data_IF_613820552633
#
_entry.id   IF_613820552633
#
_cell.length_a   1.000
_cell.length_b   1.000
_cell.length_c   1.000
_cell.angle_alpha   90.00
_cell.angle_beta   90.00
_cell.angle_gamma   90.00
#
_symmetry.space_group_name_H-M   'P 1'
#
loop_
_entity.id
_entity.type
_entity.pdbx_description
1 polymer ?
#
# COMPACT_ATOMS: atom_id res chain seq x y z
N UNK A 1 39.65 -34.62 36.23
CA UNK A 1 39.05 -33.19 35.82
C UNK A 1 38.53 -32.95 34.37
N UNK A 2 37.40 -33.18 33.90
CA UNK A 2 36.30 -33.28 33.26
C UNK A 2 35.68 -31.70 33.13
N UNK A 3 36.52 -31.27 31.97
CA UNK A 3 35.72 -29.77 31.23
C UNK A 3 34.47 -30.39 30.85
N UNK A 4 33.52 -29.31 31.18
CA UNK A 4 31.99 -29.08 30.91
C UNK A 4 32.02 -28.03 29.72
N UNK A 5 31.97 -28.90 28.31
CA UNK A 5 31.39 -28.16 27.44
C UNK A 5 29.99 -27.11 27.71
N UNK A 6 30.36 -25.88 27.44
CA UNK A 6 28.85 -25.17 27.57
C UNK A 6 28.20 -24.98 26.22
N UNK A 7 27.69 -25.77 25.87
CA UNK A 7 26.53 -25.57 24.35
C UNK A 7 25.32 -24.07 24.96
N UNK A 8 26.23 -23.39 24.09
CA UNK A 8 25.61 -22.20 24.05
C UNK A 8 24.17 -22.77 23.45
N UNK A 9 22.56 -22.20 23.45
CA UNK A 9 21.43 -22.58 22.96
C UNK A 9 21.79 -21.51 21.45
N UNK A 10 22.20 -22.08 20.38
CA UNK A 10 21.67 -21.28 19.12
C UNK A 10 20.14 -21.05 19.23
N UNK A 11 19.76 -19.91 19.13
CA UNK A 11 18.76 -19.05 18.99
C UNK A 11 18.40 -18.85 17.46
N UNK A 12 17.84 -19.50 16.88
CA UNK A 12 17.64 -18.82 15.26
C UNK A 12 17.43 -17.55 15.55
N UNK A 13 18.03 -17.17 14.29
CA UNK A 13 17.94 -15.31 14.27
C UNK A 13 16.82 -15.38 13.01
N UNK A 14 15.51 -15.40 13.89
CA UNK A 14 14.33 -15.18 13.04
C UNK A 14 14.75 -14.16 12.47
N UNK A 15 14.68 -13.84 11.35
CA UNK A 15 14.85 -12.71 10.38
C UNK A 15 13.86 -11.96 10.97
N UNK A 16 13.58 -10.17 10.38
CA UNK A 16 12.53 -9.06 10.81
C UNK A 16 10.96 -10.12 10.08
N UNK A 17 9.98 -9.81 10.96
CA UNK A 17 8.69 -10.43 10.11
C UNK A 17 8.33 -9.38 9.80
N UNK A 18 7.15 -9.18 8.63
CA UNK A 18 6.57 -9.15 8.00
C UNK A 18 5.28 -8.69 8.89
N UNK A 19 4.23 -8.25 9.26
CA UNK A 19 3.05 -7.99 10.07
C UNK A 19 1.84 -6.85 9.34
N UNK A 20 0.71 -7.57 8.65
CA UNK A 20 -0.20 -7.03 7.92
C UNK A 20 -1.18 -6.79 9.35
N UNK A 21 -1.47 -5.82 9.61
CA UNK A 21 -2.34 -5.09 10.33
C UNK A 21 -3.32 -3.29 10.21
N UNK A 22 -4.47 -3.34 11.10
CA UNK A 22 -5.49 -2.37 10.61
C UNK A 22 -4.63 -1.17 10.95
N UNK A 23 -5.12 -0.31 10.27
CA UNK A 23 -4.43 1.08 10.40
C UNK A 23 -5.42 1.68 11.25
N UNK A 24 -4.49 2.30 12.38
CA UNK A 24 -4.83 3.60 13.34
C UNK A 24 -4.58 5.13 13.36
N UNK A 25 -5.47 5.78 14.01
CA UNK A 25 -5.16 7.05 13.69
C UNK A 25 -3.82 7.45 14.39
N UNK A 26 -3.48 6.68 14.92
CA UNK A 26 -1.92 7.08 16.01
C UNK A 26 -0.70 6.65 15.02
N UNK A 27 -1.45 6.22 13.80
CA UNK A 27 -0.29 5.94 12.23
C UNK A 27 -0.22 6.85 11.63
N UNK A 28 -1.02 7.62 11.62
CA UNK A 28 -0.90 9.03 11.00
C UNK A 28 0.30 9.91 10.66
N UNK A 29 0.67 10.07 11.33
CA UNK A 29 2.64 10.88 11.07
C UNK A 29 3.61 9.77 10.25
N UNK A 30 3.08 8.34 10.20
CA UNK A 30 4.17 7.29 9.73
C UNK A 30 3.37 7.02 8.39
N UNK A 31 2.13 7.05 8.44
CA UNK A 31 1.71 6.66 6.74
C UNK A 31 2.36 8.33 6.08
N UNK A 32 2.13 9.22 6.55
CA UNK A 32 2.03 10.36 5.94
C UNK A 32 3.68 10.75 5.59
N UNK A 33 4.65 10.26 6.36
CA UNK A 33 5.88 9.92 5.67
C UNK A 33 6.23 9.15 5.17
N UNK A 34 6.03 8.18 5.09
CA UNK A 34 5.73 7.00 3.77
C UNK A 34 5.00 7.51 2.60
N UNK A 35 4.06 8.21 2.58
CA UNK A 35 3.29 8.61 1.31
C UNK A 35 3.98 9.74 0.62
N UNK A 36 4.40 10.40 1.16
CA UNK A 36 5.39 11.43 0.75
C UNK A 36 6.76 10.96 -0.23
N UNK A 37 7.31 10.11 0.94
CA UNK A 37 8.57 9.71 0.08
C UNK A 37 8.31 8.28 -0.73
N UNK A 38 7.48 8.00 -0.93
CA UNK A 38 6.53 7.11 -2.17
C UNK A 38 6.32 8.10 -3.58
N UNK A 39 6.05 8.73 -3.35
CA UNK A 39 4.97 9.49 -4.28
C UNK A 39 5.98 10.57 -4.92
N UNK A 40 7.47 10.94 -4.20
CA UNK A 40 8.08 11.45 -5.54
C UNK A 40 8.25 11.31 -6.34
N UNK A 41 8.86 9.73 -6.93
CA UNK A 41 8.79 9.21 -7.98
C UNK A 41 7.95 9.66 -8.90
N UNK A 42 5.95 9.85 -8.27
CA UNK A 42 5.22 9.94 -9.23
C UNK A 42 5.39 11.77 -9.75
N UNK A 43 5.96 12.39 -8.61
CA UNK A 43 5.39 14.14 -8.72
C UNK A 43 7.17 14.18 -10.52
N UNK A 44 7.62 13.48 -10.14
CA UNK A 44 8.92 13.50 -11.10
C UNK A 44 8.34 12.93 -12.18
N UNK A 45 8.15 12.09 -12.39
CA UNK A 45 7.12 11.11 -13.76
C UNK A 45 6.02 12.63 -14.81
N UNK A 46 5.21 12.78 -13.64
CA UNK A 46 3.98 14.12 -13.66
C UNK A 46 4.95 15.08 -14.31
N UNK A 47 6.35 15.65 -13.39
CA UNK A 47 6.55 16.80 -13.26
C UNK A 47 5.86 17.88 -12.80
N UNK A 48 4.93 17.61 -11.96
CA UNK A 48 4.08 18.12 -10.68
C UNK A 48 4.13 17.56 -9.12
N UNK A 49 4.45 18.22 -8.40
CA UNK A 49 4.30 17.85 -6.54
C UNK A 49 2.94 18.60 -6.52
N UNK A 50 2.18 18.89 -7.36
CA UNK A 50 0.57 19.20 -6.97
C UNK A 50 -0.41 18.20 -6.81
N UNK A 51 -0.26 17.58 -5.92
CA UNK A 51 -0.99 15.75 -5.79
C UNK A 51 -1.58 15.72 -4.61
N UNK A 52 -2.59 15.41 -4.25
CA UNK A 52 -2.92 14.86 -2.50
C UNK A 52 -2.01 14.46 -2.44
N UNK A 53 -1.42 13.10 -2.23
CA UNK A 53 -0.03 12.37 -1.31
C UNK A 53 1.11 13.20 -1.03
N UNK A 54 1.32 14.27 -2.16
CA UNK A 54 2.86 15.18 -1.20
C UNK A 54 1.98 16.36 -0.73
N UNK A 55 0.34 17.04 -0.81
CA UNK A 55 0.24 18.01 -0.06
C UNK A 55 -1.03 17.78 0.66
N UNK A 56 -1.45 16.36 1.21
CA UNK A 56 -2.15 16.41 2.48
C UNK A 56 -1.22 16.68 3.31
N UNK A 57 -2.10 17.69 4.40
CA UNK A 57 -1.50 17.57 6.21
C UNK A 57 -1.66 16.80 7.07
N UNK A 58 -0.89 16.51 8.26
CA UNK A 58 -1.01 15.10 9.07
C UNK A 58 -2.68 15.24 9.54
N UNK A 59 -3.30 16.20 9.87
CA UNK A 59 -4.62 16.67 10.19
C UNK A 59 -5.59 15.88 9.22
N UNK A 60 -5.16 15.99 8.16
CA UNK A 60 -5.99 15.22 7.15
C UNK A 60 -5.41 13.88 6.48
N UNK A 61 -4.77 13.51 6.75
CA UNK A 61 -4.57 12.12 6.61
C UNK A 61 -4.88 11.27 8.52
N UNK A 62 -4.85 12.09 9.86
CA UNK A 62 -5.00 11.38 10.85
C UNK A 62 -6.76 11.39 10.84
N UNK A 63 -7.45 12.27 9.85
CA UNK A 63 -8.69 12.27 9.85
C UNK A 63 -9.39 11.15 9.00
N UNK A 64 -9.05 11.28 7.68
CA UNK A 64 -9.15 9.98 7.11
C UNK A 64 -8.47 8.38 7.81
N UNK A 65 -7.88 8.42 8.46
CA UNK A 65 -7.62 7.42 9.14
C UNK A 65 -8.42 6.88 10.39
N UNK A 66 -9.06 8.16 10.93
CA UNK A 66 -10.07 7.75 11.84
C UNK A 66 -11.33 7.57 11.19
N UNK A 67 -11.77 7.78 9.85
CA UNK A 67 -13.30 7.76 9.46
C UNK A 67 -12.90 6.53 8.20
N UNK A 68 -11.81 6.01 7.96
CA UNK A 68 -11.80 5.48 6.51
C UNK A 68 -11.28 3.52 7.27
N UNK A 69 -10.79 2.91 5.95
CA UNK A 69 -10.52 1.63 6.40
C UNK A 69 -9.46 1.13 5.62
N UNK A 70 -8.14 0.90 6.22
CA UNK A 70 -7.05 0.49 5.52
C UNK A 70 -6.06 -0.74 6.45
N UNK A 71 -4.95 -0.98 6.06
CA UNK A 71 -3.96 -2.00 6.51
C UNK A 71 -2.69 -0.91 6.59
N UNK A 72 -1.84 -1.81 7.23
CA UNK A 72 -0.57 -1.00 7.41
C UNK A 72 0.45 -2.72 7.33
N UNK A 73 1.52 -2.32 6.48
CA UNK A 73 2.45 -3.33 6.66
C UNK A 73 3.38 -2.68 7.75
N UNK A 74 4.01 -3.71 8.89
CA UNK A 74 4.97 -3.18 9.73
C UNK A 74 5.79 -4.36 9.50
N UNK A 75 7.25 -3.78 9.69
CA UNK A 75 8.57 -4.24 10.14
C UNK A 75 9.16 -4.02 11.43
N UNK A 76 9.05 -4.96 12.24
CA UNK A 76 9.69 -4.30 13.17
C UNK A 76 9.38 -3.37 14.21
N UNK A 77 7.91 -3.25 14.34
CA UNK A 77 7.20 -2.25 14.67
C UNK A 77 6.86 -1.11 13.83
N UNK A 78 7.89 -1.31 12.65
CA UNK A 78 8.09 0.56 11.94
C UNK A 78 7.15 0.05 10.53
N UNK A 79 6.42 1.14 10.69
CA UNK A 79 5.37 0.88 9.50
C UNK A 79 6.19 1.25 7.50
N UNK A 80 5.86 0.10 7.09
CA UNK A 80 6.75 0.38 5.99
C UNK A 80 5.96 0.46 4.68
N UNK A 81 4.89 -0.02 4.67
CA UNK A 81 3.73 0.57 4.02
C UNK A 81 2.04 0.12 4.48
N UNK A 82 1.00 1.11 3.63
CA UNK A 82 0.22 1.26 3.74
C UNK A 82 -0.86 1.24 2.64
N UNK A 83 -2.24 0.90 2.64
CA UNK A 83 -3.17 0.57 2.07
C UNK A 83 -4.61 1.23 2.68
N UNK A 84 -5.01 1.98 1.88
CA UNK A 84 -6.44 2.66 2.24
C UNK A 84 -7.52 2.28 1.38
N UNK A 85 -8.88 1.93 1.55
CA UNK A 85 -9.70 1.65 0.94
C UNK A 85 -11.09 2.15 1.16
N UNK A 86 -12.03 1.85 0.60
CA UNK A 86 -13.75 1.96 0.63
C UNK A 86 -14.57 0.84 0.51
N UNK A 87 -14.61 0.05 0.96
CA UNK A 87 -15.63 -1.16 1.07
C UNK A 87 -17.43 -0.73 1.04
N UNK A 88 -17.54 -1.11 0.05
CA UNK A 88 -19.16 -1.42 0.09
C UNK A 88 -19.60 -2.92 -0.91
N UNK A 89 -21.30 -3.09 -0.54
CA UNK A 89 -21.63 -4.58 -0.54
C UNK A 89 -21.03 -4.96 -1.90
N UNK A 90 -20.93 -4.16 -3.32
CA UNK A 90 -21.05 -3.98 -4.78
C UNK A 90 -19.24 -4.28 -4.91
N UNK A 91 -18.45 -3.20 -4.66
CA UNK A 91 -17.33 -2.68 -4.74
C UNK A 91 -16.35 -2.32 -3.70
N UNK A 92 -15.25 -2.88 -3.59
CA UNK A 92 -14.04 -2.37 -2.66
C UNK A 92 -13.36 -1.39 -3.58
N UNK A 93 -13.65 -0.14 -3.36
CA UNK A 93 -12.71 0.76 -3.94
C UNK A 93 -11.49 0.63 -3.15
N UNK A 94 -10.18 0.84 -3.74
CA UNK A 94 -9.07 0.73 -2.97
C UNK A 94 -8.33 1.88 -3.81
N UNK A 95 -8.24 2.78 -2.44
CA UNK A 95 -7.91 3.96 -2.60
C UNK A 95 -5.99 4.24 -2.60
N UNK A 96 -5.52 4.56 -1.71
CA UNK A 96 -3.96 5.35 -1.69
C UNK A 96 -3.00 4.01 -1.22
N UNK A 97 -2.17 3.36 -2.00
CA UNK A 97 -1.15 2.50 -1.47
C UNK A 97 0.20 3.31 -1.42
N UNK A 98 0.94 3.00 -0.68
CA UNK A 98 2.78 3.48 -0.41
C UNK A 98 3.36 2.94 0.34
N UNK A 99 4.26 2.67 -0.67
CA UNK A 99 5.41 1.71 0.22
C UNK A 99 6.72 2.58 0.23
N UNK A 100 7.13 2.07 1.35
CA UNK A 100 8.54 3.04 1.78
C UNK A 100 9.53 2.74 0.74
N UNK A 101 10.51 4.01 0.26
CA UNK A 101 11.32 3.75 -0.84
C UNK A 101 12.30 2.55 -0.96
N UNK A 102 12.58 2.14 0.59
CA UNK A 102 13.78 1.21 0.92
C UNK A 102 12.97 0.02 1.32
N UNK A 103 11.98 0.07 1.16
CA UNK A 103 11.03 -1.52 1.00
C UNK A 103 10.51 -2.05 -0.54
N UNK A 104 10.46 -1.28 -1.61
CA UNK A 104 10.06 -1.21 -2.54
C UNK A 104 10.69 -2.79 -3.50
N UNK A 105 9.69 -3.68 -4.16
CA UNK A 105 10.07 -4.74 -4.36
C UNK A 105 10.30 -6.03 -3.84
N UNK A 106 9.79 -5.93 -2.32
CA UNK A 106 9.87 -6.84 -1.51
C UNK A 106 8.60 -7.90 -1.22
N UNK A 107 7.60 -7.46 -2.34
CA UNK A 107 5.85 -8.06 -2.03
C UNK A 107 5.07 -7.26 -1.38
N UNK A 108 5.39 -6.32 -0.29
CA UNK A 108 4.73 -5.39 0.52
C UNK A 108 3.81 -4.99 -0.18
N UNK A 109 3.51 -4.25 -1.66
CA UNK A 109 2.13 -4.02 -2.54
C UNK A 109 1.28 -5.64 -2.51
N UNK A 110 1.37 -5.96 -3.01
CA UNK A 110 0.55 -7.25 -2.93
C UNK A 110 0.35 -7.44 -1.87
N UNK A 111 0.69 -8.20 -0.73
CA UNK A 111 0.48 -8.51 0.32
C UNK A 111 -0.71 -7.67 1.12
N UNK A 112 -0.63 -6.23 0.84
CA UNK A 112 -1.46 -5.18 1.31
C UNK A 112 -2.52 -5.13 0.12
N UNK A 113 -2.77 -5.28 -0.36
CA UNK A 113 -3.77 -5.82 -1.31
C UNK A 113 -4.44 -6.80 -1.36
N UNK A 114 -4.06 -7.71 -1.18
CA UNK A 114 -4.26 -9.39 -0.60
C UNK A 114 -4.73 -8.42 0.62
N UNK A 115 -4.52 -8.69 1.55
CA UNK A 115 -5.22 -8.26 2.96
C UNK A 115 -6.50 -7.18 2.45
N UNK A 116 -6.75 -6.22 1.92
CA UNK A 116 -7.97 -5.90 1.49
C UNK A 116 -8.98 -6.67 0.59
N UNK A 117 -8.43 -7.16 -0.08
CA UNK A 117 -9.42 -7.92 -1.01
C UNK A 117 -9.65 -9.35 0.25
N UNK A 118 -9.01 -9.80 0.96
CA UNK A 118 -9.30 -10.68 1.80
C UNK A 118 -10.29 -10.29 3.18
N UNK A 119 -10.54 -8.81 3.96
CA UNK A 119 -11.46 -8.22 4.35
C UNK A 119 -12.55 -7.93 4.04
N UNK A 120 -12.43 -7.97 2.30
CA UNK A 120 -14.17 -7.29 1.72
C UNK A 120 -15.31 -8.96 1.42
N UNK A 121 -16.26 -8.28 1.48
CA UNK A 121 -17.59 -9.22 1.06
C UNK A 121 -17.95 -9.03 -0.53
N UNK A 122 -17.11 -7.79 -1.28
CA UNK A 122 -17.80 -7.43 -2.32
C UNK A 122 -17.12 -8.14 -3.78
N UNK A 123 -17.98 -8.68 -4.72
CA UNK A 123 -17.55 -9.55 -5.42
C UNK A 123 -16.57 -9.07 -6.66
N UNK A 124 -16.08 -7.51 -6.66
CA UNK A 124 -15.27 -6.64 -7.62
C UNK A 124 -14.31 -5.61 -6.41
N UNK A 125 -13.24 -5.98 -7.02
CA UNK A 125 -12.28 -4.69 -6.32
C UNK A 125 -11.93 -3.86 -8.11
N UNK A 126 -11.47 -2.38 -7.52
CA UNK A 126 -11.60 -1.47 -8.32
C UNK A 126 -10.06 -0.15 -8.39
N UNK A 127 -9.51 0.05 -8.59
CA UNK A 127 -8.37 1.18 -8.29
C UNK A 127 -7.77 1.72 -9.48
N UNK A 128 -7.52 2.97 -9.69
CA UNK A 128 -6.97 3.49 -10.84
C UNK A 128 -5.64 4.11 -10.65
N UNK A 129 -4.39 4.15 -11.75
CA UNK A 129 -3.45 4.84 -11.27
C UNK A 129 -3.35 5.71 -12.88
N UNK A 130 -2.23 6.69 -12.66
CA UNK A 130 -1.82 7.83 -13.64
C UNK A 130 -1.23 6.59 -14.78
N UNK A 131 -1.66 7.08 -16.48
CA UNK A 131 -1.23 6.23 -17.58
C UNK A 131 0.82 5.91 -17.56
N UNK A 132 1.28 7.04 -17.11
CA UNK A 132 2.64 7.09 -17.52
C UNK A 132 3.52 6.27 -15.92
N UNK A 133 2.45 6.15 -14.65
CA UNK A 133 2.90 5.36 -13.50
C UNK A 133 3.22 3.85 -14.01
N UNK A 134 3.88 3.10 -14.88
CA UNK A 134 4.21 2.12 -15.43
C UNK A 134 4.53 0.71 -14.69
N UNK A 135 5.24 1.26 -13.15
CA UNK A 135 5.71 0.20 -12.38
C UNK A 135 3.98 -0.03 -11.66
N UNK A 136 2.68 0.89 -11.13
CA UNK A 136 2.08 0.81 -10.68
C UNK A 136 0.83 -0.09 -11.52
N UNK A 137 0.88 -0.22 -12.72
CA UNK A 137 0.46 -0.92 -13.77
C UNK A 137 0.70 -2.26 -13.56
N UNK A 138 2.24 -2.41 -14.11
CA UNK A 138 2.82 -3.79 -13.76
C UNK A 138 2.51 -4.25 -12.60
N UNK A 139 2.74 -3.38 -11.04
CA UNK A 139 1.96 -4.52 -10.01
C UNK A 139 0.25 -4.79 -9.94
N UNK A 140 -0.38 -4.35 -10.49
CA UNK A 140 -2.01 -4.31 -10.13
C UNK A 140 -1.90 -5.68 -11.48
N UNK A 141 -1.41 -5.34 -12.40
CA UNK A 141 -1.98 -6.54 -13.76
C UNK A 141 -1.19 -8.00 -12.65
N UNK A 142 0.08 -7.98 -12.09
CA UNK A 142 0.68 -8.75 -11.72
C UNK A 142 -0.33 -9.43 -10.67
N UNK A 143 -0.88 -8.76 -9.94
CA UNK A 143 -1.83 -8.97 -8.77
C UNK A 143 -3.25 -9.10 -9.37
N UNK A 144 -3.38 -9.51 -10.72
CA UNK A 144 -4.39 -10.36 -11.17
C UNK A 144 -5.72 -9.36 -11.51
N UNK A 145 -5.41 -7.55 -11.67
CA UNK A 145 -6.14 -6.59 -12.11
C UNK A 145 -6.02 -6.24 -13.92
N UNK A 146 -6.78 -6.12 -14.15
CA UNK A 146 -7.15 -5.58 -15.57
C UNK A 146 -7.54 -4.86 -15.74
N UNK A 147 -7.30 -3.65 -16.89
CA UNK A 147 -7.37 -2.52 -17.19
C UNK A 147 -9.14 -2.68 -17.73
N UNK A 148 -9.67 -1.75 -17.11
CA UNK A 148 -11.43 -1.32 -17.53
C UNK A 148 -11.59 0.14 -18.50
N UNK A 149 -10.60 1.03 -18.07
CA UNK A 149 -11.35 2.32 -18.49
C UNK A 149 -9.82 3.30 -18.46
N UNK A 150 -10.27 4.30 -19.50
CA UNK A 150 -8.96 5.08 -19.13
C UNK A 150 -9.84 6.54 -19.39
N UNK A 151 -9.52 7.25 -18.54
CA UNK A 151 -10.40 8.80 -18.47
C UNK A 151 -8.94 9.76 -18.86
N UNK A 152 -9.62 10.50 -20.27
CA UNK A 152 -8.17 11.98 -20.09
C UNK A 152 -8.09 12.93 -18.66
N UNK A 153 -6.88 12.76 -18.51
CA UNK A 153 -7.05 13.89 -17.07
C UNK A 153 -6.76 15.77 -17.91
N UNK A 154 -6.50 15.77 -19.18
CA UNK A 154 -6.99 17.67 -19.62
C UNK A 154 -5.18 17.57 -20.07
N UNK A 155 -4.12 17.14 -19.26
CA UNK A 155 -3.17 17.17 -19.35
C UNK A 155 -2.18 16.70 -20.64
N UNK A 156 -2.82 15.75 -21.13
CA UNK A 156 -1.93 15.00 -22.41
C UNK A 156 -1.61 13.56 -21.37
N UNK A 157 -2.07 13.55 -20.17
CA UNK A 157 -2.02 12.27 -19.37
C UNK A 157 -3.90 11.29 -19.58
N UNK A 158 -3.23 10.51 -18.67
CA UNK A 158 -5.28 9.68 -18.47
C UNK A 158 -4.99 8.88 -17.32
N UNK A 159 -6.68 8.84 -16.48
CA UNK A 159 -6.43 7.99 -15.12
C UNK A 159 -6.97 6.65 -16.29
N UNK A 160 -6.35 5.68 -15.76
CA UNK A 160 -6.26 4.20 -15.89
C UNK A 160 -6.95 3.22 -14.92
N UNK A 161 -7.93 2.91 -15.11
CA UNK A 161 -9.03 1.99 -14.26
C UNK A 161 -8.84 0.69 -14.52
N UNK A 162 -8.90 0.42 -13.16
CA UNK A 162 -8.38 -1.71 -13.21
C UNK A 162 -8.98 -2.34 -12.18
N UNK A 163 -9.35 -3.30 -12.94
CA UNK A 163 -10.77 -4.01 -11.87
C UNK A 163 -9.94 -5.57 -11.55
N UNK A 164 -10.81 -6.40 -10.53
CA UNK A 164 -10.58 -7.28 -10.05
C UNK A 164 -11.60 -8.20 -9.68
N UNK A 165 -12.13 -9.63 -10.38
CA UNK A 165 -13.23 -10.21 -9.44
C UNK A 165 -12.87 -11.00 -8.75
N UNK A 166 -13.30 -10.65 -6.91
CA UNK A 166 -13.09 -11.34 -6.17
C UNK A 166 -13.47 -13.06 -6.00
N UNK A 167 -12.61 -13.69 -5.19
CA UNK A 167 -13.27 -14.82 -4.94
C UNK A 167 -14.16 -15.06 -3.80
N UNK A 168 -14.91 -15.39 -3.48
CA UNK A 168 -15.71 -15.80 -3.20
C UNK A 168 -16.15 -17.33 -2.03
#
# INVERSE_FOLDING_TARGET
MTAREKTSPNHPHEGPTLEISPLREEDAGEVLTIQRAAFVSEAQIYGSADMPPLTQTLDEVRAELAAGEGFAARLDGRVVGAIRFRDSSDLLLIGRIAIAPDMQGEGIGRALLEAAEQASTAPEAELFTGSRSEANIRLYEACGYVESERIPDGDGTEQVFLRKLLPR
#
